data_IF_035826167284
#
_entry.id   IF_035826167284
#
_cell.length_a   1.000
_cell.length_b   1.000
_cell.length_c   1.000
_cell.angle_alpha   90.00
_cell.angle_beta   90.00
_cell.angle_gamma   90.00
#
_symmetry.space_group_name_H-M   'P 1'
#
loop_
_entity.id
_entity.type
_entity.pdbx_description
1 polymer ?
#
# COMPACT_ATOMS: atom_id res chain seq x y z
N UNK A 1 4.20 -2.78 11.48
CA UNK A 1 4.15 -2.46 9.96
C UNK A 1 3.35 -3.17 9.74
N UNK A 2 2.33 -2.86 8.52
CA UNK A 2 1.19 -3.87 7.41
C UNK A 2 1.40 -5.42 7.38
N UNK A 3 3.11 -5.36 6.42
CA UNK A 3 3.24 -6.86 6.36
C UNK A 3 3.26 -7.59 8.05
N UNK A 4 3.93 -7.29 8.88
CA UNK A 4 3.94 -7.98 9.97
C UNK A 4 2.57 -8.09 10.91
N UNK A 5 1.62 -7.36 10.95
CA UNK A 5 -0.04 -7.48 11.07
C UNK A 5 -0.31 -8.38 10.32
N UNK A 6 -0.36 -8.64 8.76
CA UNK A 6 -0.55 -9.30 7.87
C UNK A 6 -0.37 -11.05 8.15
N UNK A 7 1.18 -11.18 8.11
CA UNK A 7 1.27 -12.60 8.99
C UNK A 7 1.01 -12.70 10.31
N UNK A 8 0.73 -12.19 11.26
CA UNK A 8 0.22 -12.09 12.21
C UNK A 8 -1.34 -13.05 11.91
N UNK A 9 -1.88 -12.33 11.18
CA UNK A 9 -3.53 -12.30 10.71
C UNK A 9 -3.74 -14.11 10.10
N UNK A 10 -2.68 -14.17 9.39
CA UNK A 10 -2.73 -15.16 8.53
C UNK A 10 -2.50 -16.27 9.19
N UNK A 11 -1.46 -16.24 10.46
CA UNK A 11 -0.74 -17.49 11.36
C UNK A 11 -2.21 -17.71 12.70
N UNK A 12 -2.76 -16.79 12.74
CA UNK A 12 -4.03 -16.45 13.65
C UNK A 12 -5.27 -17.26 13.09
N UNK A 13 -5.09 -16.62 11.38
CA UNK A 13 -6.64 -16.88 10.84
C UNK A 13 -7.45 -15.63 11.40
N UNK A 14 -6.92 -14.83 11.43
CA UNK A 14 -7.92 -13.58 11.77
C UNK A 14 -8.94 -12.59 11.03
N UNK A 15 -10.08 -12.89 10.28
CA UNK A 15 -10.27 -12.38 9.44
C UNK A 15 -10.49 -10.79 9.59
N UNK A 16 -10.83 -10.11 11.07
CA UNK A 16 -11.52 -8.78 11.47
C UNK A 16 -9.52 -7.96 11.47
N UNK A 17 -8.66 -9.06 12.20
CA UNK A 17 -6.93 -7.94 11.83
C UNK A 17 -6.69 -7.84 9.99
N UNK A 18 -7.49 -8.51 9.27
CA UNK A 18 -7.36 -9.02 7.39
C UNK A 18 -7.88 -7.59 7.63
N UNK A 19 -9.11 -7.28 7.26
CA UNK A 19 -9.99 -6.27 7.38
C UNK A 19 -9.49 -4.91 7.72
N UNK A 20 -8.82 -4.60 8.77
CA UNK A 20 -8.24 -3.52 9.90
C UNK A 20 -6.85 -3.08 9.09
N UNK A 21 -5.82 -4.23 8.19
CA UNK A 21 -5.03 -4.24 7.57
C UNK A 21 -5.04 -3.33 6.09
N UNK A 22 -6.41 -3.61 5.55
CA UNK A 22 -6.50 -3.31 4.24
C UNK A 22 -7.12 -1.67 4.66
N UNK A 23 -7.46 -1.24 5.79
CA UNK A 23 -7.95 -0.21 5.77
C UNK A 23 -6.74 0.80 6.52
N UNK A 24 -5.12 0.68 6.07
CA UNK A 24 -4.31 0.81 6.80
C UNK A 24 -3.50 1.22 5.11
N UNK A 25 -3.72 0.82 4.08
CA UNK A 25 -3.67 0.80 2.47
C UNK A 25 -4.08 2.05 2.32
N UNK A 26 -5.53 2.74 2.47
CA UNK A 26 -6.14 3.80 2.35
C UNK A 26 -4.92 5.08 2.56
N UNK A 27 -3.92 4.84 3.59
CA UNK A 27 -3.22 6.11 4.48
C UNK A 27 -1.88 5.87 3.59
N UNK A 28 -1.50 4.70 3.13
CA UNK A 28 -0.67 4.65 2.32
C UNK A 28 -0.55 5.06 0.76
N UNK A 29 -1.74 4.79 0.61
CA UNK A 29 -1.64 5.26 -1.12
C UNK A 29 -1.91 7.16 -1.09
N UNK A 30 -3.12 7.73 0.24
CA UNK A 30 -2.63 8.97 0.42
C UNK A 30 -1.52 9.52 0.53
N UNK A 31 -0.70 9.25 1.32
CA UNK A 31 0.46 9.47 1.51
C UNK A 31 1.32 9.05 -0.13
N UNK A 32 0.87 8.46 -0.70
CA UNK A 32 1.79 8.52 -2.51
C UNK A 32 1.30 9.46 -3.05
N UNK A 33 -0.03 9.64 -3.45
CA UNK A 33 -0.67 10.40 -4.02
C UNK A 33 0.04 12.12 -3.39
N UNK A 34 0.04 12.03 -2.53
CA UNK A 34 0.71 13.52 -1.86
C UNK A 34 2.30 13.78 -2.38
N UNK A 35 2.52 12.99 -1.66
CA UNK A 35 4.23 12.78 -2.22
C UNK A 35 4.47 13.13 -4.36
N UNK A 36 3.80 12.55 -4.52
CA UNK A 36 3.62 12.61 -6.41
C UNK A 36 3.35 14.04 -6.41
N UNK A 37 2.27 14.36 -5.80
CA UNK A 37 2.12 15.85 -6.07
C UNK A 37 3.30 16.88 -6.07
N UNK A 38 4.05 16.58 -4.56
CA UNK A 38 5.04 17.89 -3.75
C UNK A 38 6.37 17.28 -4.86
N UNK A 39 6.83 16.34 -5.42
CA UNK A 39 8.14 15.90 -6.14
C UNK A 39 7.51 16.50 -7.69
N UNK A 40 6.34 16.08 -8.41
CA UNK A 40 6.24 16.30 -9.19
C UNK A 40 6.25 18.19 -9.64
N UNK A 41 5.66 18.69 -8.21
CA UNK A 41 5.96 20.48 -8.32
C UNK A 41 7.20 21.10 -8.51
N UNK A 42 8.09 20.31 -7.64
CA UNK A 42 9.44 20.78 -7.72
C UNK A 42 10.12 20.24 -8.73
N UNK A 43 10.32 19.61 -9.36
CA UNK A 43 10.55 19.14 -10.78
C UNK A 43 9.95 19.80 -12.34
N UNK A 44 8.89 20.74 -11.96
CA UNK A 44 8.10 21.61 -12.37
C UNK A 44 9.21 22.92 -12.46
N UNK A 45 9.34 22.87 -11.32
CA UNK A 45 9.90 24.46 -10.78
C UNK A 45 11.66 24.45 -11.06
N UNK A 46 12.31 23.14 -10.99
CA UNK A 46 13.43 23.20 -10.99
C UNK A 46 14.04 21.84 -11.89
N UNK A 47 14.63 21.68 -12.92
CA UNK A 47 14.93 21.15 -14.00
C UNK A 47 16.05 20.28 -13.71
N UNK A 48 16.85 20.33 -12.77
CA UNK A 48 18.04 19.80 -12.12
C UNK A 48 17.43 19.09 -11.09
N UNK A 49 16.59 18.96 -10.69
CA UNK A 49 15.59 18.10 -9.80
C UNK A 49 14.96 16.94 -10.10
N UNK A 50 14.84 17.29 -11.58
CA UNK A 50 14.33 15.92 -12.16
C UNK A 50 15.00 14.51 -12.34
N UNK A 51 16.16 14.27 -11.90
CA UNK A 51 16.56 12.60 -11.82
C UNK A 51 16.23 12.45 -10.20
N UNK A 52 16.31 13.12 -9.47
CA UNK A 52 16.13 13.04 -7.79
C UNK A 52 14.95 12.93 -7.84
N UNK A 53 14.44 13.63 -8.34
CA UNK A 53 12.61 13.79 -7.98
C UNK A 53 11.88 12.35 -8.84
N UNK A 54 12.49 11.98 -9.97
CA UNK A 54 11.99 10.51 -10.65
C UNK A 54 12.63 9.06 -9.48
N UNK A 55 13.37 9.36 -8.77
CA UNK A 55 14.00 8.34 -7.52
C UNK A 55 13.20 8.15 -6.88
N UNK A 56 13.08 9.22 -6.22
CA UNK A 56 11.97 9.44 -5.07
C UNK A 56 10.68 8.90 -5.63
N UNK A 57 10.05 9.45 -6.82
CA UNK A 57 8.51 8.64 -7.18
C UNK A 57 8.64 7.17 -7.42
N UNK A 58 9.69 6.60 -8.11
CA UNK A 58 10.18 4.94 -8.00
C UNK A 58 10.20 4.69 -6.25
N UNK A 59 10.61 5.07 -5.40
CA UNK A 59 10.80 4.15 -4.58
C UNK A 59 9.49 4.60 -3.46
N UNK A 60 8.65 5.91 -3.96
CA UNK A 60 7.30 5.91 -3.21
C UNK A 60 6.73 5.00 -4.13
N UNK A 61 6.42 4.84 -4.98
CA UNK A 61 5.85 3.77 -5.94
C UNK A 61 5.98 2.34 -5.42
N UNK A 62 7.18 1.86 -5.15
CA UNK A 62 7.66 0.98 -4.33
C UNK A 62 7.05 0.54 -3.37
N UNK A 63 6.79 1.68 -2.38
CA UNK A 63 6.38 1.37 -0.76
C UNK A 63 4.64 1.16 -1.28
N UNK A 64 4.11 1.97 -2.23
CA UNK A 64 2.71 1.93 -2.18
C UNK A 64 2.56 0.74 -3.08
N UNK A 65 3.23 -0.25 -3.92
CA UNK A 65 2.72 -1.70 -4.18
C UNK A 65 2.90 -2.65 -3.22
N UNK A 66 4.11 -2.35 -2.07
CA UNK A 66 4.33 -3.43 -0.69
C UNK A 66 2.63 -3.47 0.04
N UNK A 67 2.13 -2.32 0.22
CA UNK A 67 0.81 -1.85 0.52
C UNK A 67 -0.38 -2.65 0.23
N UNK A 68 -0.49 -2.54 -1.37
CA UNK A 68 -1.25 -3.29 -2.33
C UNK A 68 -0.98 -4.87 -1.89
N UNK A 69 -0.01 -5.10 -2.21
CA UNK A 69 0.83 -6.66 -1.85
C UNK A 69 0.06 -7.23 -0.52
N UNK A 70 0.34 -6.35 0.41
CA UNK A 70 -0.20 -6.52 2.09
C UNK A 70 -1.98 -7.04 1.91
N UNK A 71 -2.74 -5.71 0.54
CA UNK A 71 -4.04 -5.94 0.59
C UNK A 71 -4.33 -7.56 0.13
N UNK A 72 -3.64 -7.76 -1.10
CA UNK A 72 -3.97 -8.97 -1.44
C UNK A 72 -3.92 -9.93 -0.79
N UNK A 73 -2.83 -10.47 0.25
CA UNK A 73 -2.58 -11.29 1.24
C UNK A 73 -4.14 -11.30 1.96
N UNK A 74 -4.39 -9.91 2.74
CA UNK A 74 -5.65 -10.06 3.33
C UNK A 74 -6.76 -10.52 2.79
N UNK A 75 -6.76 -10.22 1.26
CA UNK A 75 -8.21 -10.87 0.91
C UNK A 75 -7.96 -12.61 1.26
N UNK A 76 -6.52 -12.91 0.57
CA UNK A 76 -6.34 -14.34 0.52
C UNK A 76 -6.82 -15.19 2.02
N UNK A 77 -6.29 -14.11 3.00
CA UNK A 77 -6.84 -14.81 4.68
C UNK A 77 -8.44 -14.60 4.53
N UNK A 78 -9.28 -14.02 4.32
CA UNK A 78 -10.80 -13.76 4.13
C UNK A 78 -11.31 -15.29 3.54
N UNK A 79 -10.99 -14.79 2.26
CA UNK A 79 -10.69 -16.27 1.39
C UNK A 79 -10.92 -17.37 1.97
N UNK A 80 -9.71 -17.89 2.57
CA UNK A 80 -9.66 -19.07 3.36
C UNK A 80 -10.80 -19.55 4.15
N UNK A 81 -11.25 -18.29 4.69
CA UNK A 81 -11.86 -18.32 6.33
C UNK A 81 -13.54 -18.81 5.71
N UNK A 82 -13.74 -17.77 4.41
CA UNK A 82 -15.24 -17.70 4.27
C UNK A 82 -15.67 -18.72 3.06
N UNK A 83 -14.47 -18.66 2.32
CA UNK A 83 -15.11 -19.76 1.08
C UNK A 83 -15.03 -18.64 -0.64
N UNK A 84 -15.65 -17.39 0.12
CA UNK A 84 -15.79 -16.67 -1.24
C UNK A 84 -14.71 -15.36 -1.30
N UNK A 85 -14.40 -14.70 -2.36
CA UNK A 85 -13.18 -13.99 -2.58
C UNK A 85 -14.11 -12.35 -2.43
N UNK A 86 -13.04 -11.42 -2.06
CA UNK A 86 -13.50 -10.21 -1.74
C UNK A 86 -12.18 -9.40 -2.40
N UNK A 87 -12.87 -8.19 -3.08
CA UNK A 87 -11.72 -7.09 -3.12
C UNK A 87 -11.75 -6.00 -2.64
N UNK A 88 -10.59 -5.37 -1.89
CA UNK A 88 -10.64 -4.26 -0.73
C UNK A 88 -9.44 -3.77 -1.57
N UNK A 89 -8.86 -3.69 -2.79
CA UNK A 89 -8.17 -2.80 -3.61
C UNK A 89 -9.05 -1.47 -4.22
N UNK A 90 -9.91 -1.02 -4.06
CA UNK A 90 -10.54 0.21 -4.65
C UNK A 90 -10.28 1.54 -4.36
#
# INVERSE_FOLDING_TARGET
SMIKLAIEAYVNGDEKAAYEICDMDDTVDEIYRGMFAIVLKKMGTDESMINQGTQILFASKYLERIGDHVTNICEWIIFSKKGNYVDLNE
#
